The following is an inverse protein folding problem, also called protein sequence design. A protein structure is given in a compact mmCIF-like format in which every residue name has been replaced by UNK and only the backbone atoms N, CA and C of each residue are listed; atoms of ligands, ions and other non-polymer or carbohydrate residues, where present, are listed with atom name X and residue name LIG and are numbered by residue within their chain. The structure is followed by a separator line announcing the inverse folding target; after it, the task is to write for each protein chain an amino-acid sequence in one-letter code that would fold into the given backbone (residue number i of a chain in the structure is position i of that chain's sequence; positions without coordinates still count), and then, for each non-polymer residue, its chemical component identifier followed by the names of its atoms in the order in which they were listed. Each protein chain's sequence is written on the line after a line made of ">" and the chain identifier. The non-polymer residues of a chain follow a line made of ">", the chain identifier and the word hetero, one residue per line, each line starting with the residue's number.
data_IF_594019446505
#
_entry.id   IF_594019446505
#
_cell.length_a   1.000
_cell.length_b   1.000
_cell.length_c   1.000
_cell.angle_alpha   90.00
_cell.angle_beta   90.00
_cell.angle_gamma   90.00
#
_symmetry.space_group_name_H-M   'P 1'
#
loop_
_entity.id
_entity.type
_entity.pdbx_description
1 polymer ?
#
# COMPACT_ATOMS: atom_id res chain seq x y z
N UNK A 1 -10.43 -29.66 2.10
CA UNK A 1 -9.75 -28.38 2.30
C UNK A 1 -8.24 -28.63 1.19
N UNK A 2 -8.62 -28.00 -0.09
CA UNK A 2 -7.60 -28.76 -1.58
C UNK A 2 -6.86 -27.61 -1.27
N UNK A 3 -5.14 -27.64 -1.76
CA UNK A 3 -4.57 -26.67 -2.02
C UNK A 3 -4.87 -25.52 -2.81
N UNK A 4 -5.76 -25.77 -3.94
CA UNK A 4 -6.30 -24.43 -4.47
C UNK A 4 -6.92 -23.27 -3.94
N UNK A 5 -7.89 -23.93 -2.91
CA UNK A 5 -8.06 -22.74 -2.39
C UNK A 5 -7.59 -21.85 -1.26
N UNK A 6 -6.27 -22.00 -0.73
CA UNK A 6 -5.37 -21.42 -0.73
C UNK A 6 -5.01 -20.54 -1.22
N UNK A 7 -4.80 -20.75 -2.04
CA UNK A 7 -4.23 -20.20 -3.09
C UNK A 7 -4.67 -19.05 -4.00
N UNK A 8 -6.01 -18.83 -3.77
CA UNK A 8 -6.94 -17.80 -4.09
C UNK A 8 -6.95 -16.93 -3.29
N UNK A 9 -6.43 -17.07 -2.05
CA UNK A 9 -6.57 -16.04 -0.71
C UNK A 9 -5.12 -15.37 -0.27
N UNK A 10 -4.19 -15.77 -1.14
CA UNK A 10 -3.27 -15.48 -0.81
C UNK A 10 -3.03 -14.09 -1.33
N UNK A 11 -3.53 -12.83 -1.93
CA UNK A 11 -3.40 -11.65 -2.32
C UNK A 11 -4.71 -10.72 -2.63
N UNK A 12 -5.29 -11.00 -1.59
CA UNK A 12 -6.76 -10.69 -1.64
C UNK A 12 -6.66 -9.07 -0.36
N UNK A 13 -5.77 -9.37 0.36
CA UNK A 13 -5.48 -8.30 1.11
C UNK A 13 -4.38 -7.22 0.69
N UNK A 14 -4.96 -5.86 0.21
CA UNK A 14 -4.23 -5.22 -0.60
C UNK A 14 -4.52 -3.70 0.23
N UNK A 15 -3.49 -2.99 0.49
CA UNK A 15 -3.67 -1.78 1.48
C UNK A 15 -3.64 -0.94 0.19
N UNK A 16 -4.48 0.14 -0.15
CA UNK A 16 -4.36 1.33 -0.86
C UNK A 16 -4.08 2.59 0.00
N UNK A 17 -3.07 3.28 -1.31
CA UNK A 17 -3.14 5.00 -0.92
C UNK A 17 -4.24 5.43 -1.92
N UNK A 18 -4.94 6.42 -0.79
CA UNK A 18 -5.88 6.77 -1.53
C UNK A 18 -5.72 8.28 -1.29
N UNK A 19 -5.98 9.03 -2.69
CA UNK A 19 -5.79 10.44 -2.67
C UNK A 19 -7.61 11.30 -3.45
N UNK A 20 -7.88 12.18 -2.71
CA UNK A 20 -9.11 12.25 -3.47
C UNK A 20 -9.26 13.12 -5.33
N UNK A 21 -9.43 12.82 -5.85
CA UNK A 21 -9.37 13.60 -7.23
C UNK A 21 -9.81 14.87 -7.23
N UNK A 22 -10.17 15.11 -6.49
CA UNK A 22 -10.20 17.39 -6.21
C UNK A 22 -9.25 17.55 -5.39
N UNK A 23 -8.45 16.76 -4.71
CA UNK A 23 -7.44 17.49 -4.39
C UNK A 23 -5.82 17.05 -6.00
N UNK A 24 -5.78 15.93 -6.19
CA UNK A 24 -5.15 15.14 -7.63
C UNK A 24 -5.15 16.72 -8.06
N UNK A 25 -6.62 16.86 -8.88
CA UNK A 25 -6.63 18.16 -9.80
C UNK A 25 -6.38 19.14 -9.51
N UNK A 26 -6.51 19.79 -8.05
CA UNK A 26 -5.96 20.83 -7.59
C UNK A 26 -4.67 21.05 -7.23
N UNK A 27 -4.41 20.30 -6.79
CA UNK A 27 -2.80 20.16 -6.30
C UNK A 27 -1.71 18.72 -6.79
N UNK A 28 -1.48 18.85 -8.06
CA UNK A 28 -1.12 17.71 -9.01
C UNK A 28 0.37 17.20 -8.57
N UNK A 29 1.32 18.35 -8.27
CA UNK A 29 2.16 18.23 -8.05
C UNK A 29 2.23 17.81 -6.30
N UNK A 30 1.61 18.33 -5.40
CA UNK A 30 1.98 17.74 -4.13
C UNK A 30 1.30 16.54 -4.04
N UNK A 31 0.41 15.87 -5.37
CA UNK A 31 -0.17 14.26 -5.01
C UNK A 31 1.42 13.37 -5.66
N UNK A 32 1.90 13.86 -6.17
CA UNK A 32 2.95 13.26 -6.58
C UNK A 32 3.88 13.25 -5.55
N UNK A 33 4.17 14.31 -4.58
CA UNK A 33 5.41 14.71 -3.06
C UNK A 33 4.51 13.40 -2.47
N UNK A 34 3.57 13.48 -2.24
CA UNK A 34 3.18 12.48 -1.01
C UNK A 34 2.91 10.77 -1.74
N UNK A 35 2.83 10.64 -2.93
CA UNK A 35 3.47 9.58 -3.36
C UNK A 35 4.44 8.93 -3.50
N UNK A 36 5.79 10.33 -3.63
CA UNK A 36 7.12 9.97 -3.40
C UNK A 36 7.65 9.81 -2.11
N UNK A 37 6.83 10.21 -1.04
CA UNK A 37 7.17 10.08 0.53
C UNK A 37 6.87 9.09 1.17
N UNK A 38 5.59 8.19 0.25
CA UNK A 38 5.43 6.78 0.22
C UNK A 38 6.56 5.61 0.17
N UNK A 39 6.90 5.97 -1.28
CA UNK A 39 7.89 5.01 -1.74
C UNK A 39 8.81 5.25 -1.55
N UNK A 40 9.86 6.47 -0.66
CA UNK A 40 10.76 6.73 -0.07
C UNK A 40 10.72 6.13 1.15
N UNK A 41 9.54 6.42 1.79
CA UNK A 41 9.75 5.42 3.20
C UNK A 41 9.86 3.74 2.81
N UNK A 42 9.33 3.09 2.25
CA UNK A 42 9.21 2.04 1.63
C UNK A 42 10.67 1.60 1.08
N UNK A 43 11.55 2.21 0.38
CA UNK A 43 12.43 2.38 0.02
C UNK A 43 14.04 2.24 1.36
N UNK A 44 13.29 3.22 2.13
CA UNK A 44 14.50 3.33 3.20
C UNK A 44 14.11 2.38 4.19
N UNK A 45 13.02 1.54 4.64
CA UNK A 45 12.80 0.60 5.32
C UNK A 45 13.78 -0.44 4.65
N UNK A 46 14.09 -0.66 3.45
CA UNK A 46 14.39 -1.82 2.74
C UNK A 46 16.12 -1.35 2.72
N UNK A 47 16.68 -0.50 3.05
CA UNK A 47 17.94 -0.36 3.12
C UNK A 47 18.76 -0.68 4.15
N UNK A 48 18.56 -0.81 5.71
CA UNK A 48 18.53 -1.69 6.49
C UNK A 48 17.73 -2.42 7.60
N UNK A 49 18.07 -3.11 8.09
CA UNK A 49 17.24 -4.20 9.36
C UNK A 49 16.80 -3.25 10.19
N UNK A 50 17.62 -2.14 10.19
CA UNK A 50 17.52 -1.04 11.89
C UNK A 50 16.11 -0.16 11.45
N UNK A 51 16.07 0.15 10.31
CA UNK A 51 15.05 1.21 10.13
C UNK A 51 13.66 0.11 10.00
N UNK A 52 13.28 -1.09 9.57
CA UNK A 52 11.72 -1.47 9.75
C UNK A 52 12.09 -1.68 11.45
N UNK A 53 12.80 -2.00 12.11
CA UNK A 53 12.64 -1.83 13.90
C UNK A 53 12.42 -0.61 14.15
N UNK A 54 13.11 0.53 13.65
CA UNK A 54 12.65 2.18 14.07
C UNK A 54 11.04 2.26 13.60
N UNK A 55 10.76 2.06 12.32
CA UNK A 55 9.26 1.93 12.05
C UNK A 55 8.48 1.27 12.82
N UNK A 56 8.38 0.08 13.18
CA UNK A 56 7.82 -0.65 14.00
C UNK A 56 7.18 0.24 15.74
N UNK A 57 8.68 0.48 15.97
CA UNK A 57 8.75 1.23 17.48
C UNK A 57 7.44 2.48 17.11
N UNK A 58 7.76 3.11 15.80
CA UNK A 58 6.95 4.54 15.89
C UNK A 58 5.79 4.29 15.58
N UNK A 59 5.41 3.25 14.67
CA UNK A 59 3.93 2.67 14.97
C UNK A 59 3.11 2.12 16.05
N UNK A 60 3.93 1.54 16.68
CA UNK A 60 3.74 0.73 18.15
C UNK A 60 3.05 2.30 18.77
N UNK A 61 4.34 3.14 19.31
CA UNK A 61 4.21 4.53 19.74
C UNK A 61 3.15 5.30 19.48
N UNK A 62 2.80 5.58 17.93
CA UNK A 62 1.04 5.98 17.70
C UNK A 62 0.38 5.22 18.02
N UNK A 63 0.18 4.00 17.77
CA UNK A 63 -0.60 2.79 18.40
C UNK A 63 -1.05 3.13 19.46
N UNK A 64 -0.46 3.27 20.48
CA UNK A 64 -0.55 3.55 21.99
C UNK A 64 -1.31 5.09 22.27
N UNK A 65 -0.63 5.95 21.20
CA UNK A 65 -1.27 7.11 22.07
C UNK A 65 -2.59 7.37 21.38
N UNK A 66 -3.25 6.55 20.18
CA UNK A 66 -4.66 6.67 19.49
C UNK A 66 -5.20 5.80 19.96
N UNK A 67 -4.88 4.51 20.22
CA UNK A 67 -5.79 3.73 20.75
C UNK A 67 -6.21 3.42 22.12
N UNK A 68 -6.44 3.41 23.09
CA UNK A 68 -6.54 3.18 24.54
C UNK A 68 -6.98 1.45 24.90
N UNK A 69 -6.88 0.52 23.46
CA UNK A 69 -7.04 -0.88 23.26
C UNK A 69 -5.88 -1.02 22.67
N UNK A 70 -5.05 -0.42 23.08
CA UNK A 70 -3.51 -0.72 22.00
C UNK A 70 -3.30 -2.00 22.94
N UNK A 71 -3.44 -3.38 22.13
CA UNK A 71 -2.46 -4.46 23.09
C UNK A 71 -0.78 -3.88 23.05
N UNK A 72 -0.30 -4.98 23.71
CA UNK A 72 1.39 -4.62 23.26
C UNK A 72 1.51 -5.65 22.34
N UNK A 73 1.95 -5.24 21.38
CA UNK A 73 2.43 -6.05 20.08
C UNK A 73 3.61 -5.96 20.23
N UNK A 74 4.42 -7.59 20.33
CA UNK A 74 6.00 -7.33 20.23
C UNK A 74 6.40 -6.58 18.92
N UNK A 75 7.53 -5.26 19.28
CA UNK A 75 8.33 -5.24 18.06
C UNK A 75 9.32 -6.07 17.33
N UNK A 76 9.43 -7.19 16.81
CA UNK A 76 9.36 -8.38 16.01
C UNK A 76 8.53 -8.89 15.74
N UNK A 77 7.19 -8.74 16.14
CA UNK A 77 6.18 -9.08 15.42
C UNK A 77 5.67 -7.87 14.41
N UNK A 78 5.82 -6.71 14.65
CA UNK A 78 5.50 -5.60 13.60
C UNK A 78 6.22 -5.67 12.64
N UNK A 79 7.80 -6.31 12.96
CA UNK A 79 8.53 -6.49 11.73
C UNK A 79 8.44 -7.47 11.04
N UNK A 80 8.06 -8.58 11.54
CA UNK A 80 7.83 -9.66 10.41
C UNK A 80 6.51 -9.50 9.59
N UNK A 81 5.29 -8.77 10.02
CA UNK A 81 4.37 -8.01 9.44
C UNK A 81 4.77 -7.38 8.49
N UNK A 82 5.49 -6.49 8.15
CA UNK A 82 6.05 -5.49 7.45
C UNK A 82 6.90 -6.14 6.79
N UNK A 83 7.87 -7.01 6.87
CA UNK A 83 8.51 -7.47 5.82
C UNK A 83 7.71 -7.97 5.29
N UNK A 84 6.64 -9.01 5.21
CA UNK A 84 5.52 -10.13 4.72
C UNK A 84 4.52 -9.48 3.63
N UNK A 85 4.07 -8.25 4.10
CA UNK A 85 3.16 -7.85 3.78
C UNK A 85 3.41 -6.51 3.32
N UNK A 86 5.19 -5.58 3.48
CA UNK A 86 4.96 -4.19 2.64
C UNK A 86 6.22 -4.73 1.73
N UNK A 87 7.78 -5.18 2.50
CA UNK A 87 8.75 -4.81 1.95
C UNK A 87 9.11 -6.45 1.05
N UNK A 88 8.00 -7.15 0.87
CA UNK A 88 8.17 -8.46 -0.20
C UNK A 88 7.21 -8.06 -1.78
N UNK A 89 6.62 -6.99 -1.64
CA UNK A 89 6.08 -6.44 -2.13
C UNK A 89 6.92 -5.40 -2.58
N UNK A 90 7.26 -5.23 -4.69
CA UNK A 90 7.96 -3.74 -4.97
C UNK A 90 7.21 -2.62 -4.20
N UNK A 91 7.72 -1.80 -4.31
CA UNK A 91 7.53 -0.37 -3.68
C UNK A 91 7.41 0.64 -4.81
N UNK A 92 7.86 0.25 -6.40
CA UNK A 92 7.06 0.61 -7.19
C UNK A 92 6.82 -0.54 -8.41
N UNK A 93 5.81 -0.59 -8.35
CA UNK A 93 4.76 -1.88 -8.98
C UNK A 93 5.24 -2.18 -10.74
N UNK A 94 6.34 -3.36 -10.55
CA UNK A 94 6.95 -3.62 -12.06
C UNK A 94 6.00 -4.26 -12.88
N UNK A 95 4.63 -4.03 -12.65
CA UNK A 95 3.34 -4.39 -13.03
C UNK A 95 2.80 -3.42 -12.81
N UNK A 96 2.31 -2.95 -13.86
CA UNK A 96 1.13 -1.55 -14.34
C UNK A 96 -0.27 -2.58 -14.60
N UNK A 97 -1.35 -2.69 -13.75
CA UNK A 97 -2.00 -3.10 -14.55
C UNK A 97 -3.55 -2.41 -14.95
N UNK A 98 -3.04 -1.90 -16.27
CA UNK A 98 -4.08 -0.77 -16.28
C UNK A 98 -5.78 -0.77 -17.11
N UNK A 99 -6.01 -2.07 -17.04
CA UNK A 99 -7.38 -2.35 -16.43
C UNK A 99 -8.11 -2.46 -15.31
N UNK A 100 -7.01 -2.46 -14.33
CA UNK A 100 -7.27 -2.58 -12.69
C UNK A 100 -6.47 -3.95 -12.43
N UNK A 101 -6.76 -4.04 -10.94
CA UNK A 101 -5.36 -4.80 -10.19
C UNK A 101 -6.36 -6.31 -10.43
N UNK A 102 -5.73 -7.43 -11.33
CA UNK A 102 -6.50 -8.69 -11.31
C UNK A 102 -6.81 -8.82 -9.96
N UNK A 103 -6.17 -8.91 -9.19
CA UNK A 103 -6.35 -9.69 -7.67
C UNK A 103 -7.42 -8.99 -7.11
N UNK A 104 -7.40 -7.43 -7.06
CA UNK A 104 -8.73 -6.72 -6.65
C UNK A 104 -10.14 -6.99 -7.17
N UNK A 105 -10.08 -7.29 -8.78
CA UNK A 105 -11.14 -8.14 -9.75
C UNK A 105 -11.34 -9.62 -8.78
N UNK A 106 -10.32 -10.30 -9.26
CA UNK A 106 -11.06 -11.57 -8.03
C UNK A 106 -11.74 -11.35 -6.60
N UNK A 107 -11.07 -10.55 -5.65
CA UNK A 107 -12.00 -10.17 -4.90
C UNK A 107 -13.54 -9.55 -4.82
N UNK A 108 -13.40 -8.58 -5.38
CA UNK A 108 -14.67 -8.14 -5.82
C UNK A 108 -15.78 -9.04 -6.46
N UNK A 109 -15.64 -9.98 -7.50
CA UNK A 109 -16.21 -10.88 -8.27
C UNK A 109 -17.18 -12.02 -6.96
N UNK A 110 -15.22 -12.70 -5.95
CA UNK A 110 -16.07 -13.41 -4.91
C UNK A 110 -16.76 -12.82 -3.41
N UNK A 111 -16.52 -11.45 -3.32
CA UNK A 111 -17.84 -10.90 -2.30
C UNK A 111 -19.00 -10.41 -2.81
N UNK A 112 -19.22 -10.08 -4.17
CA UNK A 112 -20.49 -9.94 -4.76
C UNK A 112 -21.04 -11.51 -4.97
N UNK A 113 -20.63 -12.43 -5.20
CA UNK A 113 -20.88 -13.87 -5.21
C UNK A 113 -21.56 -14.37 -3.59
N UNK A 114 -20.61 -14.00 -2.80
CA UNK A 114 -21.30 -13.93 -1.32
C UNK A 114 -22.30 -13.21 -0.69
N UNK A 115 -22.95 -11.89 -1.32
CA UNK A 115 -23.45 -11.12 -1.02
C UNK A 115 -23.21 -10.09 -0.10
N UNK A 116 -21.98 -9.63 -0.23
CA UNK A 116 -20.83 -8.94 1.03
C UNK A 116 -21.14 -7.34 -0.38
N UNK A 117 -21.41 -7.61 -1.07
CA UNK A 117 -21.60 -6.18 -1.78
C UNK A 117 -22.87 -5.60 -2.10
N UNK A 118 -23.57 -4.69 -2.44
CA UNK A 118 -24.92 -4.27 -2.65
C UNK A 118 -24.82 -4.55 -4.28
N UNK A 119 -25.86 -5.17 -4.52
CA UNK A 119 -26.41 -5.81 -6.01
C UNK A 119 -25.97 -5.14 -6.93
N UNK A 120 -25.97 -3.16 -6.93
CA UNK A 120 -25.35 -2.37 -8.08
C UNK A 120 -24.38 -2.17 -8.05
N UNK A 121 -23.81 -2.39 -7.49
CA UNK A 121 -22.22 -2.36 -7.02
C UNK A 121 -21.45 -3.14 -8.63
N UNK A 122 -20.52 -2.34 -9.24
CA UNK A 122 -20.12 -2.38 -10.47
C UNK A 122 -18.50 -2.74 -10.21
N UNK A 123 -17.89 -3.70 -10.94
CA UNK A 123 -16.42 -3.35 -10.55
C UNK A 123 -15.90 -2.37 -11.71
N UNK A 124 -16.50 -2.00 -12.50
CA UNK A 124 -16.43 -0.13 -13.21
C UNK A 124 -16.18 0.56 -12.50
N UNK A 125 -16.79 0.84 -11.37
CA UNK A 125 -17.02 1.73 -10.81
C UNK A 125 -15.86 1.86 -9.72
N UNK A 126 -14.65 0.52 -9.49
CA UNK A 126 -13.76 0.46 -8.88
C UNK A 126 -12.26 0.43 -9.88
N UNK A 127 -12.57 -0.07 -10.63
CA UNK A 127 -11.54 0.08 -11.70
C UNK A 127 -11.49 1.48 -12.34
N UNK A 128 -12.26 2.41 -12.50
CA UNK A 128 -12.47 4.06 -13.06
C UNK A 128 -11.58 4.52 -11.66
N UNK A 129 -11.44 4.22 -10.27
CA UNK A 129 -11.13 4.39 -9.33
C UNK A 129 -9.67 4.44 -9.14
N UNK A 130 -9.13 3.62 -10.07
CA UNK A 130 -7.81 2.84 -9.77
C UNK A 130 -6.70 3.77 -10.19
N UNK A 131 -5.65 4.63 -10.31
CA UNK A 131 -5.03 5.11 -11.39
C UNK A 131 -3.47 4.94 -11.03
N UNK A 132 -2.56 4.50 -11.66
CA UNK A 132 -1.23 4.34 -11.57
C UNK A 132 -0.42 6.15 -11.86
N UNK A 133 -1.31 6.46 -12.54
CA UNK A 133 -0.72 7.55 -13.54
C UNK A 133 0.81 8.45 -12.81
N UNK A 134 0.07 9.28 -11.15
CA UNK A 134 1.30 9.44 -10.44
C UNK A 134 2.15 8.59 -10.16
N UNK A 135 1.82 7.49 -9.47
CA UNK A 135 3.25 6.51 -9.20
C UNK A 135 3.95 6.46 -10.35
N UNK A 136 3.92 6.15 -11.64
CA UNK A 136 4.34 6.09 -12.89
C UNK A 136 4.99 7.68 -12.92
N UNK A 137 4.88 8.24 -12.98
CA UNK A 137 5.87 9.58 -12.90
C UNK A 137 6.53 9.92 -12.33
N UNK A 138 6.07 9.67 -10.46
CA UNK A 138 7.07 9.40 -9.36
C UNK A 138 8.49 8.87 -9.70
N UNK A 139 7.97 7.50 -10.12
CA UNK A 139 9.07 6.21 -10.55
C UNK A 139 10.00 6.94 -11.65
N UNK A 140 8.88 7.49 -13.03
CA UNK A 140 9.96 7.95 -13.69
C UNK A 140 10.89 9.02 -13.76
N UNK A 141 11.02 9.79 -12.53
CA UNK A 141 11.69 11.12 -12.29
C UNK A 141 12.20 10.61 -10.76
N UNK A 142 13.04 9.85 -10.32
CA UNK A 142 13.76 8.80 -9.42
C UNK A 142 14.11 10.07 -9.03
N UNK A 143 15.18 10.93 -9.35
CA UNK A 143 15.74 12.18 -8.99
C UNK A 143 15.28 13.22 -8.48
N UNK A 144 14.37 13.80 -9.37
CA UNK A 144 13.75 14.65 -8.75
C UNK A 144 12.71 14.55 -7.30
N UNK A 145 12.32 13.16 -6.97
CA UNK A 145 11.81 12.78 -6.07
C UNK A 145 12.34 12.13 -5.11
N UNK A 146 13.61 12.63 -5.24
CA UNK A 146 14.47 11.46 -4.09
C UNK A 146 14.69 10.30 -3.78
N UNK A 147 14.12 9.29 -4.84
CA UNK A 147 13.80 7.98 -4.28
C UNK A 147 14.65 7.26 -3.88
N UNK A 148 16.27 7.62 -4.22
CA UNK A 148 16.76 6.77 -4.19
C UNK A 148 18.46 7.03 -3.63
N UNK A 149 18.19 8.47 -2.50
CA UNK A 149 18.64 9.39 -1.65
C UNK A 149 18.70 9.42 -0.57
N UNK A 150 17.05 9.06 -0.35
CA UNK A 150 16.44 9.39 0.53
C UNK A 150 16.62 8.80 2.11
N UNK A 151 16.84 10.12 3.24
CA UNK A 151 17.83 8.99 4.69
C UNK A 151 16.73 9.98 5.36
N UNK A 152 16.34 9.23 6.08
CA UNK A 152 15.27 9.73 7.39
C UNK A 152 16.33 10.13 8.71
N UNK A 153 17.34 11.47 9.82
CA UNK A 153 17.77 11.54 10.23
C UNK A 153 16.90 12.03 11.41
N UNK A 154 16.58 11.26 12.52
CA UNK A 154 15.78 11.88 13.35
C UNK A 154 16.66 12.94 14.21
#
# INVERSE_FOLDING_TARGET
>A
RNAKNRTVFRGLSSDYFVISKAFEKRSPESARVLIAGYVRAIEWMRRSQKNPEMAANWAIADGRAFSALATEVPVNQVMAITRREILNIPSAPVILYPAGSPPLQSEFRFLKEKGKLPENGQWENIATALSYDGLSKVVGEPRRYELDTFDYVP
#
